data_IF_502359320986
#
_entry.id   IF_502359320986
#
_cell.length_a   1.000
_cell.length_b   1.000
_cell.length_c   1.000
_cell.angle_alpha   90.00
_cell.angle_beta   90.00
_cell.angle_gamma   90.00
#
_symmetry.space_group_name_H-M   'P 1'
#
loop_
_entity.id
_entity.type
_entity.pdbx_description
1 polymer ?
#
# COMPACT_ATOMS: atom_id res chain seq x y z
N UNK A 1 3.58 -22.38 12.40
CA UNK A 1 3.20 -24.01 12.66
C UNK A 1 1.40 -23.89 12.72
N UNK A 2 1.20 -23.51 13.66
CA UNK A 2 -0.55 -23.41 14.03
C UNK A 2 -1.28 -23.74 12.48
N UNK A 3 -1.35 -22.48 11.92
CA UNK A 3 -2.39 -22.06 10.75
C UNK A 3 -2.38 -23.21 9.95
N UNK A 4 -0.55 -24.01 9.80
CA UNK A 4 -0.58 -24.74 8.38
C UNK A 4 -1.38 -26.31 8.89
N UNK A 5 -1.21 -26.65 10.28
CA UNK A 5 -1.97 -27.41 11.04
C UNK A 5 -3.59 -27.63 10.92
N UNK A 6 -3.83 -26.25 10.78
CA UNK A 6 -5.39 -25.88 10.79
C UNK A 6 -5.71 -26.53 9.49
N UNK A 7 -5.09 -25.86 8.61
CA UNK A 7 -5.28 -26.13 7.15
C UNK A 7 -5.45 -27.39 6.82
N UNK A 8 -4.34 -28.31 7.61
CA UNK A 8 -3.91 -30.06 6.81
C UNK A 8 -5.29 -30.44 7.49
N UNK A 9 -5.76 -30.91 8.93
CA UNK A 9 -6.48 -31.58 9.83
C UNK A 9 -7.86 -30.90 9.84
N UNK A 10 -8.49 -29.61 10.07
CA UNK A 10 -9.58 -29.42 10.54
C UNK A 10 -10.48 -29.04 8.91
N UNK A 11 -9.68 -27.99 8.31
CA UNK A 11 -10.48 -27.13 6.80
C UNK A 11 -10.30 -28.43 6.13
N UNK A 12 -9.52 -29.16 5.75
CA UNK A 12 -9.49 -30.34 4.87
C UNK A 12 -10.65 -31.26 5.21
N UNK A 13 -10.33 -31.12 6.12
CA UNK A 13 -11.89 -32.78 6.22
C UNK A 13 -13.37 -31.98 5.71
N UNK A 14 -13.40 -30.27 5.92
CA UNK A 14 -14.41 -29.82 5.60
C UNK A 14 -14.53 -29.72 4.06
N UNK A 15 -13.22 -29.67 3.59
CA UNK A 15 -13.14 -28.99 1.77
C UNK A 15 -13.44 -29.91 1.15
N UNK A 16 -12.70 -31.18 0.99
CA UNK A 16 -12.95 -32.22 0.59
C UNK A 16 -13.98 -32.50 0.12
N UNK A 17 -14.00 -33.66 -1.30
CA UNK A 17 -15.27 -33.36 -2.12
C UNK A 17 -16.25 -31.94 -2.28
N UNK A 18 -16.05 -30.94 -2.25
CA UNK A 18 -16.66 -29.58 -2.51
C UNK A 18 -16.18 -28.86 -3.65
N UNK A 19 -17.66 -28.92 -4.69
CA UNK A 19 -16.94 -28.32 -5.78
C UNK A 19 -16.05 -27.03 -5.82
N UNK A 20 -15.29 -26.57 -6.20
CA UNK A 20 -14.33 -25.22 -6.43
C UNK A 20 -15.10 -23.92 -6.73
N UNK A 21 -15.96 -24.14 -8.20
CA UNK A 21 -16.59 -23.52 -8.79
C UNK A 21 -17.80 -22.93 -7.87
N UNK A 22 -17.75 -22.80 -6.78
CA UNK A 22 -18.76 -22.45 -5.95
C UNK A 22 -18.36 -22.16 -4.59
N UNK A 23 -17.55 -20.35 -4.80
CA UNK A 23 -16.73 -19.95 -4.09
C UNK A 23 -17.46 -19.62 -2.65
N UNK A 24 -18.60 -18.79 -3.26
CA UNK A 24 -19.57 -18.55 -1.77
C UNK A 24 -19.20 -19.78 -0.68
N UNK A 25 -20.01 -20.91 -1.06
CA UNK A 25 -20.71 -22.10 -0.45
C UNK A 25 -18.82 -22.23 0.37
N UNK A 26 -17.71 -22.44 -0.43
CA UNK A 26 -16.22 -22.71 0.15
C UNK A 26 -16.03 -21.78 1.46
N UNK A 27 -16.15 -20.38 1.26
CA UNK A 27 -16.35 -19.00 2.22
C UNK A 27 -17.32 -19.32 3.21
N UNK A 28 -18.13 -19.83 3.11
CA UNK A 28 -19.41 -20.22 4.02
C UNK A 28 -18.89 -20.98 4.96
N UNK A 29 -18.34 -22.37 4.46
CA UNK A 29 -17.81 -23.49 4.88
C UNK A 29 -16.59 -23.19 6.14
N UNK A 30 -16.13 -22.57 5.73
CA UNK A 30 -14.55 -21.47 6.03
C UNK A 30 -14.96 -20.83 7.61
N UNK A 31 -16.01 -20.04 6.89
CA UNK A 31 -15.99 -19.02 8.41
C UNK A 31 -17.11 -19.70 9.50
N UNK A 32 -17.52 -20.37 9.08
CA UNK A 32 -18.60 -21.68 10.37
C UNK A 32 -17.63 -22.06 10.53
N UNK A 33 -16.87 -22.90 10.24
CA UNK A 33 -15.78 -23.57 10.71
C UNK A 33 -15.10 -23.32 11.90
N UNK A 34 -14.71 -21.62 11.37
CA UNK A 34 -13.77 -20.67 12.39
C UNK A 34 -15.08 -20.17 13.40
N UNK A 35 -16.13 -20.11 13.54
CA UNK A 35 -17.15 -19.85 14.02
C UNK A 35 -16.93 -18.40 15.12
N UNK A 36 -16.12 -17.54 15.00
CA UNK A 36 -16.10 -16.13 15.64
C UNK A 36 -16.10 -15.31 13.89
N UNK A 37 -16.31 -13.90 14.30
CA UNK A 37 -16.10 -12.83 13.30
C UNK A 37 -14.71 -12.51 13.28
N UNK A 38 -13.91 -11.90 14.12
CA UNK A 38 -12.52 -12.24 13.93
C UNK A 38 -11.90 -13.04 13.04
N UNK A 39 -12.56 -14.32 12.87
CA UNK A 39 -11.43 -15.62 12.71
C UNK A 39 -10.35 -16.42 13.26
N UNK A 40 -10.28 -15.54 15.06
CA UNK A 40 -9.34 -15.84 15.66
C UNK A 40 -9.06 -17.53 15.82
N UNK A 41 -10.19 -18.23 15.85
CA UNK A 41 -10.10 -19.84 15.92
C UNK A 41 -9.07 -20.57 15.52
N UNK A 42 -9.45 -20.54 14.22
CA UNK A 42 -8.71 -21.31 12.60
C UNK A 42 -7.25 -19.83 11.99
N UNK A 43 -7.48 -18.73 12.49
CA UNK A 43 -6.63 -17.79 11.85
C UNK A 43 -7.15 -17.16 10.56
N UNK A 44 -7.23 -16.54 10.40
CA UNK A 44 -7.66 -15.52 8.92
C UNK A 44 -6.61 -15.97 8.04
N UNK A 45 -4.75 -15.97 8.34
CA UNK A 45 -4.19 -16.16 7.40
C UNK A 45 -4.62 -18.09 6.97
N UNK A 46 -4.66 -19.12 7.62
CA UNK A 46 -5.53 -20.32 7.26
C UNK A 46 -6.54 -20.13 6.47
N UNK A 47 -7.58 -19.38 6.72
CA UNK A 47 -8.78 -19.00 6.04
C UNK A 47 -8.45 -18.32 4.75
N UNK A 48 -7.65 -17.63 4.66
CA UNK A 48 -7.72 -16.75 3.19
C UNK A 48 -6.98 -17.19 2.29
N UNK A 49 -5.65 -18.45 2.79
CA UNK A 49 -5.17 -19.30 1.89
C UNK A 49 -5.13 -20.31 1.48
N UNK A 50 -6.68 -20.62 1.66
CA UNK A 50 -7.61 -21.87 1.29
C UNK A 50 -8.32 -21.37 0.38
N UNK A 51 -9.03 -20.19 0.81
CA UNK A 51 -10.80 -19.55 0.00
C UNK A 51 -9.38 -19.48 -1.46
N UNK A 52 -8.11 -18.57 -1.28
CA UNK A 52 -7.55 -18.31 -2.47
C UNK A 52 -6.96 -19.50 -3.34
N UNK A 53 -6.63 -20.45 -2.51
CA UNK A 53 -6.14 -21.59 -3.82
C UNK A 53 -7.19 -22.39 -4.22
N UNK A 54 -8.67 -22.59 -3.63
CA UNK A 54 -9.88 -23.23 -3.78
C UNK A 54 -10.24 -22.43 -5.23
N UNK A 55 -10.20 -20.78 -5.04
CA UNK A 55 -10.47 -20.30 -6.05
C UNK A 55 -9.75 -20.34 -7.39
N UNK A 56 -8.12 -20.21 -7.36
CA UNK A 56 -7.43 -20.56 -8.60
C UNK A 56 -7.94 -21.73 -8.66
N UNK A 57 -7.90 -22.98 -8.38
CA UNK A 57 -8.34 -24.03 -8.94
C UNK A 57 -9.61 -24.29 -10.20
N UNK A 58 -10.68 -23.29 -9.17
CA UNK A 58 -11.90 -23.31 -9.65
C UNK A 58 -11.25 -22.75 -11.54
N UNK A 59 -10.31 -21.67 -11.11
CA UNK A 59 -10.27 -20.87 -12.39
C UNK A 59 -9.60 -21.61 -13.42
N UNK A 60 -8.92 -22.70 -12.86
CA UNK A 60 -8.18 -23.63 -13.93
C UNK A 60 -8.87 -24.32 -14.50
N UNK A 61 -9.66 -24.97 -13.73
CA UNK A 61 -10.95 -25.91 -14.27
C UNK A 61 -11.98 -25.82 -15.13
N UNK A 62 -12.52 -24.45 -14.96
CA UNK A 62 -13.31 -23.68 -15.59
C UNK A 62 -12.77 -23.51 -16.82
N UNK A 63 -11.48 -23.32 -17.32
CA UNK A 63 -10.74 -22.14 -17.92
C UNK A 63 -11.06 -20.73 -17.70
N UNK A 64 -11.69 -20.29 -17.10
CA UNK A 64 -11.78 -18.83 -16.83
C UNK A 64 -10.52 -18.29 -17.18
N UNK A 65 -10.63 -17.21 -17.56
CA UNK A 65 -10.05 -16.08 -17.92
C UNK A 65 -10.32 -14.32 -17.65
N UNK A 66 -9.08 -13.43 -17.53
CA UNK A 66 -10.00 -12.40 -17.94
C UNK A 66 -10.68 -11.92 -18.87
N UNK A 67 -10.54 -11.99 -19.72
CA UNK A 67 -11.71 -12.07 -20.95
C UNK A 67 -12.74 -12.06 -20.92
N UNK A 68 -13.11 -13.52 -19.94
CA UNK A 68 -14.60 -14.32 -19.83
C UNK A 68 -15.72 -13.09 -18.44
N UNK A 69 -14.98 -11.68 -17.89
CA UNK A 69 -15.37 -11.00 -17.56
C UNK A 69 -16.78 -10.13 -17.97
N UNK A 70 -17.81 -10.10 -16.95
CA UNK A 70 -19.26 -9.60 -17.83
C UNK A 70 -19.42 -8.03 -17.40
N UNK A 71 -18.72 -7.76 -16.78
CA UNK A 71 -18.48 -6.60 -16.11
C UNK A 71 -17.10 -5.59 -17.16
N UNK A 72 -17.16 -4.49 -17.00
CA UNK A 72 -16.16 -3.45 -17.89
C UNK A 72 -15.10 -3.64 -16.76
N UNK A 73 -14.00 -4.19 -17.01
CA UNK A 73 -12.81 -4.24 -16.32
C UNK A 73 -11.75 -3.40 -16.67
N UNK A 74 -10.76 -2.40 -15.85
CA UNK A 74 -9.94 -1.96 -15.97
C UNK A 74 -8.59 -1.92 -15.14
N UNK A 75 -7.42 -1.74 -16.11
CA UNK A 75 -6.24 -1.95 -15.13
C UNK A 75 -6.29 -0.73 -13.93
N UNK A 76 -5.70 -1.36 -12.62
CA UNK A 76 -5.26 0.02 -11.74
C UNK A 76 -4.29 1.05 -12.28
N UNK A 77 -4.80 2.15 -11.81
CA UNK A 77 -3.17 2.64 -12.07
C UNK A 77 -2.40 2.40 -10.34
N UNK A 78 -1.05 2.09 -10.66
CA UNK A 78 -0.27 1.55 -9.66
C UNK A 78 0.02 3.20 -8.47
N UNK A 79 0.21 3.03 -7.65
CA UNK A 79 0.82 3.53 -6.45
C UNK A 79 2.23 2.84 -6.08
N UNK A 80 2.80 3.56 -6.39
CA UNK A 80 4.61 3.37 -6.43
C UNK A 80 4.85 3.38 -4.93
N UNK A 81 5.42 2.96 -4.02
CA UNK A 81 6.24 3.03 -2.54
C UNK A 81 7.37 4.50 -3.22
N UNK A 82 8.16 4.74 -2.69
CA UNK A 82 9.56 4.59 -3.81
C UNK A 82 10.61 6.18 -2.44
N UNK A 83 9.88 6.26 -1.32
CA UNK A 83 10.40 6.76 -0.26
C UNK A 83 9.33 6.26 0.79
N UNK A 84 10.28 5.36 1.62
CA UNK A 84 10.06 4.85 2.97
C UNK A 84 10.49 5.98 4.42
N UNK A 85 9.62 6.02 5.10
CA UNK A 85 9.82 6.36 6.14
C UNK A 85 8.73 5.37 7.54
N UNK A 86 8.52 6.28 9.00
CA UNK A 86 7.99 5.30 9.59
C UNK A 86 8.33 3.86 10.07
N UNK A 87 7.92 2.96 10.37
CA UNK A 87 7.90 1.26 10.73
C UNK A 87 9.02 1.21 9.35
N UNK A 88 8.63 1.36 8.50
CA UNK A 88 9.50 1.02 6.93
C UNK A 88 11.06 1.40 6.58
N UNK A 89 11.76 2.45 8.00
CA UNK A 89 12.91 2.55 7.27
C UNK A 89 13.58 3.02 8.62
N UNK A 90 14.62 3.10 8.53
CA UNK A 90 15.96 3.53 9.71
C UNK A 90 15.81 5.04 9.56
N UNK A 91 15.03 6.58 9.45
CA UNK A 91 15.19 7.59 9.10
C UNK A 91 14.14 8.25 9.97
N UNK A 92 14.36 9.55 9.83
CA UNK A 92 13.57 10.68 10.73
C UNK A 92 12.12 10.96 10.27
N UNK A 93 11.63 10.24 9.07
CA UNK A 93 10.23 10.51 8.62
C UNK A 93 9.27 9.50 9.53
N UNK A 94 8.17 10.20 9.86
CA UNK A 94 7.43 9.95 10.63
C UNK A 94 5.95 9.31 9.17
N UNK A 95 5.85 9.93 8.38
CA UNK A 95 4.74 9.41 7.33
C UNK A 95 6.05 8.47 6.62
N UNK A 96 4.78 7.25 6.68
CA UNK A 96 5.52 5.43 6.50
C UNK A 96 5.78 5.36 4.72
N UNK A 97 4.51 5.87 3.67
CA UNK A 97 5.14 5.87 2.64
C UNK A 97 4.77 7.02 1.91
N UNK A 98 5.92 7.70 0.73
CA UNK A 98 5.85 8.40 -0.34
C UNK A 98 5.45 7.78 -1.37
N UNK A 99 4.84 7.78 -1.95
CA UNK A 99 3.92 7.11 -3.33
C UNK A 99 4.03 8.07 -4.68
N UNK A 100 4.10 7.40 -5.69
CA UNK A 100 3.63 8.35 -7.04
C UNK A 100 2.86 7.35 -7.17
N UNK A 101 2.01 8.52 -8.42
CA UNK A 101 1.02 7.66 -9.06
C UNK A 101 1.05 8.45 -10.72
N UNK A 102 0.58 7.71 -11.77
CA UNK A 102 1.13 7.93 -13.04
C UNK A 102 -0.06 8.19 -13.84
N UNK A 103 -0.93 9.40 -13.48
CA UNK A 103 -2.04 10.08 -14.03
C UNK A 103 -2.16 9.74 -15.30
N UNK A 104 -0.87 9.84 -16.24
CA UNK A 104 -1.32 10.67 -18.00
C UNK A 104 -0.76 9.04 -18.73
N UNK A 105 -0.33 8.06 -18.00
CA UNK A 105 -0.54 6.80 -17.84
C UNK A 105 -1.38 6.11 -19.41
N UNK A 106 -1.16 5.88 -20.54
CA UNK A 106 -2.40 5.36 -21.53
C UNK A 106 -2.04 3.51 -21.67
N UNK A 107 -1.78 2.75 -20.92
CA UNK A 107 -1.93 1.85 -20.24
C UNK A 107 -1.15 1.07 -18.82
N UNK A 108 -1.30 0.08 -18.79
CA UNK A 108 -0.14 -0.29 -17.45
C UNK A 108 0.89 -0.23 -17.72
N UNK A 109 1.39 -0.72 -18.96
CA UNK A 109 2.85 -0.61 -19.12
C UNK A 109 3.81 0.47 -19.47
N UNK A 110 2.87 1.59 -20.16
CA UNK A 110 3.16 3.24 -20.04
C UNK A 110 3.53 3.44 -18.53
N UNK A 111 2.46 2.69 -17.90
CA UNK A 111 2.40 3.46 -16.44
C UNK A 111 3.52 3.01 -15.37
N UNK A 112 3.79 1.53 -15.72
CA UNK A 112 5.27 1.28 -15.18
C UNK A 112 6.36 1.93 -15.35
N UNK A 113 6.46 1.97 -17.03
CA UNK A 113 7.56 2.95 -17.32
C UNK A 113 8.02 4.23 -16.83
N UNK A 114 6.79 5.06 -16.74
CA UNK A 114 7.10 6.46 -15.82
C UNK A 114 7.01 6.48 -14.86
N UNK A 115 6.95 5.56 -13.86
CA UNK A 115 7.12 5.01 -12.61
C UNK A 115 8.75 5.02 -11.92
N UNK A 116 9.33 4.23 -13.31
CA UNK A 116 10.93 3.66 -13.28
C UNK A 116 11.54 4.59 -13.29
N UNK A 117 10.83 5.31 -14.64
CA UNK A 117 11.86 6.69 -15.10
C UNK A 117 12.04 7.51 -14.35
N UNK A 118 11.03 7.67 -13.04
CA UNK A 118 10.88 8.69 -11.81
C UNK A 118 11.77 7.96 -10.70
N UNK A 119 11.70 6.45 -10.43
CA UNK A 119 12.63 5.99 -9.56
C UNK A 119 14.05 5.94 -9.41
N UNK A 120 14.57 5.68 -11.04
CA UNK A 120 15.58 5.83 -11.35
C UNK A 120 16.55 7.17 -10.85
N UNK A 121 15.26 8.45 -11.38
CA UNK A 121 16.09 9.81 -11.16
C UNK A 121 16.09 10.46 -10.03
N UNK A 122 15.40 9.50 -8.76
CA UNK A 122 15.31 9.47 -7.61
C UNK A 122 16.88 9.59 -7.42
N UNK A 123 17.07 7.51 -7.49
CA UNK A 123 18.50 7.47 -7.14
C UNK A 123 19.63 7.94 -7.58
N UNK A 124 19.53 8.71 -8.59
CA UNK A 124 20.25 9.84 -9.12
C UNK A 124 20.47 10.69 -8.35
N UNK A 125 19.39 11.64 -7.62
CA UNK A 125 19.42 12.78 -7.09
C UNK A 125 19.55 12.57 -5.16
N UNK A 126 19.44 10.94 -4.87
CA UNK A 126 19.82 10.67 -4.12
C UNK A 126 21.47 10.41 -3.61
N UNK A 127 22.06 9.46 -4.90
CA UNK A 127 22.97 9.55 -4.86
C UNK A 127 24.00 11.24 -5.52
N UNK A 128 23.92 11.87 -5.54
CA UNK A 128 24.45 13.21 -6.02
C UNK A 128 24.05 13.88 -4.45
N UNK A 129 23.10 13.74 -4.03
CA UNK A 129 23.18 14.39 -2.63
C UNK A 129 23.86 13.27 -1.60
N UNK A 130 24.66 12.34 -1.37
CA UNK A 130 25.14 11.57 -1.21
C UNK A 130 24.78 10.67 -0.06
N UNK A 131 22.95 11.02 -0.30
CA UNK A 131 22.19 10.16 0.47
C UNK A 131 22.30 8.57 0.21
N UNK A 132 22.00 7.49 1.44
CA UNK A 132 22.04 6.34 1.21
C UNK A 132 21.20 5.48 0.13
N UNK A 133 21.32 4.70 -0.87
CA UNK A 133 20.34 4.41 -1.56
C UNK A 133 20.14 3.23 -1.40
N UNK A 134 19.72 2.41 0.00
CA UNK A 134 19.05 1.15 -0.16
C UNK A 134 18.02 1.39 0.17
N UNK A 135 17.25 0.37 -0.02
CA UNK A 135 15.80 0.12 0.02
C UNK A 135 15.31 -0.50 1.63
N UNK A 136 14.19 -0.18 1.72
CA UNK A 136 13.44 -0.96 2.35
C UNK A 136 12.26 -2.24 2.14
N UNK A 137 11.80 -2.56 3.26
CA UNK A 137 11.09 -3.35 3.16
C UNK A 137 9.71 -3.94 1.69
N UNK A 138 9.85 -2.62 1.08
CA UNK A 138 9.13 -2.27 0.36
C UNK A 138 9.42 -2.07 -1.42
N UNK A 139 10.98 -2.18 -1.27
CA UNK A 139 11.75 -1.95 -2.38
C UNK A 139 12.05 0.03 -2.58
N UNK A 140 11.14 0.74 -1.86
CA UNK A 140 11.09 2.50 -1.57
C UNK A 140 12.77 2.97 -1.59
N UNK A 141 13.05 3.67 -1.06
CA UNK A 141 14.51 4.28 -0.68
C UNK A 141 14.36 4.45 0.95
N UNK A 142 15.15 4.26 1.56
CA UNK A 142 15.34 4.97 2.95
C UNK A 142 15.95 5.89 3.12
N UNK A 143 16.37 7.38 2.53
CA UNK A 143 17.60 8.51 2.82
C UNK A 143 17.54 8.87 3.90
N UNK A 144 18.50 9.10 4.82
CA UNK A 144 18.59 10.38 6.13
C UNK A 144 17.64 11.81 5.34
N UNK A 145 16.67 11.96 5.85
CA UNK A 145 16.14 12.87 5.53
C UNK A 145 15.21 13.17 6.62
N UNK A 146 15.02 14.76 7.02
CA UNK A 146 14.77 15.42 8.54
C UNK A 146 13.35 15.78 8.21
N UNK A 147 12.98 16.28 7.13
CA UNK A 147 11.09 16.42 6.53
C UNK A 147 10.54 15.87 6.01
N UNK A 148 9.13 15.74 6.13
CA UNK A 148 8.14 15.65 4.82
C UNK A 148 8.28 16.79 3.83
N UNK A 149 8.34 17.57 3.71
CA UNK A 149 8.66 18.11 2.73
C UNK A 149 9.61 18.02 1.85
N UNK A 150 11.28 17.59 2.63
CA UNK A 150 12.30 17.05 1.96
C UNK A 150 12.18 15.74 1.10
N UNK A 151 11.42 15.00 1.44
CA UNK A 151 10.89 13.55 0.76
C UNK A 151 9.98 14.26 -0.46
N UNK A 152 9.30 15.46 -0.37
CA UNK A 152 8.32 16.17 -1.59
C UNK A 152 8.93 16.39 -2.76
N UNK A 153 9.82 17.38 -1.96
CA UNK A 153 11.06 17.53 -2.92
C UNK A 153 11.74 16.85 -3.53
N UNK A 154 11.91 15.98 -3.08
CA UNK A 154 12.88 15.09 -3.94
C UNK A 154 12.38 14.23 -4.82
N UNK A 155 10.69 14.22 -4.34
CA UNK A 155 10.09 13.48 -5.52
C UNK A 155 9.09 14.22 -6.65
N UNK A 156 9.29 15.66 -6.00
CA UNK A 156 9.06 16.28 -7.46
C UNK A 156 10.54 16.61 -8.44
N UNK A 157 11.24 16.72 -7.31
CA UNK A 157 12.83 16.83 -8.29
C UNK A 157 13.07 16.27 -9.52
N UNK A 158 12.40 14.55 -8.88
CA UNK A 158 12.96 13.48 -9.76
C UNK A 158 11.97 13.10 -11.17
N UNK A 159 10.39 13.84 -10.80
CA UNK A 159 8.87 13.47 -12.08
C UNK A 159 10.07 14.46 -13.31
N UNK A 160 10.34 15.73 -12.23
CA UNK A 160 11.06 16.77 -13.57
C UNK A 160 11.96 16.24 -14.22
N UNK A 161 13.02 15.65 -13.59
CA UNK A 161 14.39 14.91 -13.92
C UNK A 161 13.88 13.70 -14.98
N UNK A 162 12.82 13.07 -14.94
CA UNK A 162 12.09 12.47 -15.79
C UNK A 162 11.80 12.79 -17.02
N UNK A 163 11.80 13.98 -17.06
CA UNK A 163 10.97 14.83 -17.95
C UNK A 163 9.69 14.63 -18.03
N UNK A 164 8.71 14.30 -16.90
CA UNK A 164 7.50 14.14 -16.86
C UNK A 164 6.78 15.46 -15.76
N UNK A 165 5.88 15.76 -15.86
CA UNK A 165 4.84 17.42 -15.39
C UNK A 165 4.59 16.19 -13.90
N UNK A 166 4.60 17.01 -13.23
CA UNK A 166 4.37 16.98 -11.54
C UNK A 166 2.69 17.18 -11.43
N UNK A 167 1.82 16.55 -11.08
CA UNK A 167 0.44 16.68 -10.62
C UNK A 167 -0.83 16.43 -12.26
N UNK A 168 0.71 16.39 -13.55
CA UNK A 168 -0.33 15.87 -14.32
C UNK A 168 0.25 14.89 -15.25
N UNK A 169 1.48 14.43 -15.41
CA UNK A 169 2.16 12.80 -15.76
C UNK A 169 2.08 11.94 -14.35
N UNK A 170 2.54 12.48 -13.49
CA UNK A 170 2.76 11.82 -12.14
C UNK A 170 2.00 12.85 -11.12
N UNK A 171 1.20 11.98 -10.23
CA UNK A 171 0.93 12.73 -8.62
C UNK A 171 1.69 12.60 -7.59
N UNK A 172 1.45 12.79 -6.61
CA UNK A 172 1.76 12.40 -5.63
C UNK A 172 0.99 11.65 -4.48
N UNK A 173 1.37 10.15 -3.38
CA UNK A 173 0.18 10.06 -2.82
C UNK A 173 0.95 9.45 -1.61
N UNK A 174 0.30 9.89 -0.14
CA UNK A 174 0.67 9.29 1.06
C UNK A 174 0.06 8.09 1.83
N UNK A 175 1.16 7.33 2.15
CA UNK A 175 0.21 7.09 3.62
C UNK A 175 1.23 6.90 4.44
N UNK A 176 -0.06 7.38 5.93
CA UNK A 176 0.58 8.03 7.26
C UNK A 176 0.81 7.39 8.11
N UNK A 177 0.01 6.13 8.10
CA UNK A 177 -0.19 5.24 8.94
C UNK A 177 -0.55 5.94 10.58
N UNK A 178 -0.86 6.70 10.23
CA UNK A 178 -1.38 7.74 11.83
C UNK A 178 -1.75 6.82 13.20
N UNK A 179 -2.26 5.91 13.15
CA UNK A 179 -2.69 5.46 14.06
C UNK A 179 -1.17 5.04 15.11
N UNK A 180 0.25 5.11 14.54
CA UNK A 180 1.26 5.06 14.84
C UNK A 180 2.45 6.19 15.35
N UNK A 181 1.15 7.29 15.20
CA UNK A 181 1.75 8.74 15.41
C UNK A 181 0.68 9.52 16.50
N UNK A 182 -0.31 9.09 16.67
CA UNK A 182 -1.16 9.63 17.90
C UNK A 182 -0.88 9.01 19.35
N UNK A 183 -0.87 10.29 20.36
CA UNK A 183 -0.55 10.44 21.73
C UNK A 183 -2.24 9.51 22.28
N UNK A 184 -2.31 9.57 23.85
CA UNK A 184 -3.40 9.14 24.21
C UNK A 184 -4.48 10.49 24.46
N UNK A 185 -4.08 11.55 24.23
CA UNK A 185 -4.96 12.58 23.88
C UNK A 185 -5.31 13.24 22.53
N UNK A 186 -5.18 12.21 21.33
CA UNK A 186 -5.91 12.85 20.34
C UNK A 186 -5.03 13.42 19.58
N UNK A 187 -3.70 13.75 20.00
CA UNK A 187 -2.65 14.73 18.88
C UNK A 187 -2.04 13.61 18.37
N UNK A 188 -1.65 14.53 17.39
CA UNK A 188 -0.49 13.57 16.31
C UNK A 188 1.10 14.02 16.28
N UNK A 189 2.54 13.40 15.96
CA UNK A 189 3.67 13.65 15.39
C UNK A 189 3.79 13.33 14.25
N UNK A 190 3.17 13.92 13.19
CA UNK A 190 2.99 13.77 11.78
C UNK A 190 4.18 14.64 11.14
N UNK A 191 4.38 15.93 11.47
CA UNK A 191 5.67 16.89 10.76
C UNK A 191 6.90 16.80 11.97
N UNK A 192 6.75 16.41 13.28
CA UNK A 192 8.17 15.75 14.16
C UNK A 192 7.47 15.03 14.99
N UNK A 193 8.87 15.12 15.69
CA UNK A 193 8.66 14.18 16.95
C UNK A 193 7.45 14.73 18.27
N UNK A 194 7.31 16.20 18.02
CA UNK A 194 6.04 16.63 18.99
C UNK A 194 4.58 16.92 17.81
N UNK A 195 4.06 16.02 19.45
CA UNK A 195 1.94 15.90 18.93
C UNK A 195 1.76 17.29 18.19
N UNK A 196 0.71 17.51 17.60
CA UNK A 196 0.26 18.86 17.75
C UNK A 196 -1.05 18.19 17.50
N UNK A 197 -2.40 19.00 17.69
CA UNK A 197 -3.65 18.92 17.63
C UNK A 197 -4.53 18.54 16.40
N UNK A 198 -5.28 17.59 16.13
CA UNK A 198 -6.12 17.31 15.11
C UNK A 198 -6.18 18.66 14.23
N UNK A 199 -6.38 19.44 14.26
CA UNK A 199 -7.37 21.21 13.73
C UNK A 199 -5.45 21.80 12.94
N UNK A 200 -4.23 21.24 13.72
CA UNK A 200 -2.94 21.56 13.45
C UNK A 200 -2.51 20.70 12.41
N UNK A 201 -2.98 19.30 12.03
CA UNK A 201 -2.48 18.45 11.49
C UNK A 201 -3.20 18.54 10.24
N UNK A 202 -4.79 19.12 10.23
CA UNK A 202 -5.57 19.16 9.05
C UNK A 202 -5.07 20.39 8.29
N UNK A 203 -4.43 21.40 9.06
CA UNK A 203 -4.09 22.68 8.63
C UNK A 203 -2.55 22.41 7.57
N UNK A 204 -2.18 21.51 8.55
CA UNK A 204 -0.59 21.29 8.22
C UNK A 204 -1.14 20.14 6.73
N UNK A 205 -2.11 19.10 6.29
CA UNK A 205 -2.26 18.51 5.05
C UNK A 205 -2.45 19.27 3.95
N UNK A 206 -3.96 20.19 4.29
CA UNK A 206 -4.15 21.55 3.42
C UNK A 206 -3.21 22.02 3.11
N UNK A 207 -1.82 22.64 3.95
CA UNK A 207 -0.51 23.09 3.56
C UNK A 207 0.03 22.54 2.43
N UNK A 208 0.03 21.49 2.85
CA UNK A 208 0.76 20.12 1.61
C UNK A 208 0.29 20.29 0.14
N UNK A 209 -1.25 19.75 0.64
CA UNK A 209 -2.11 19.76 -1.02
C UNK A 209 -2.04 20.74 -1.51
N UNK A 210 -1.75 22.16 -0.83
CA UNK A 210 -1.53 23.21 -1.56
C UNK A 210 -0.36 23.16 -2.28
N UNK A 211 0.70 22.68 -1.49
CA UNK A 211 1.91 23.21 -2.17
C UNK A 211 2.32 21.92 -2.78
N UNK A 212 1.92 20.44 -2.76
CA UNK A 212 2.59 19.83 -3.28
C UNK A 212 0.97 18.78 -4.56
N UNK A 213 1.11 18.12 -5.36
CA UNK A 213 0.38 17.38 -6.76
C UNK A 213 0.12 16.31 -5.71
N UNK A 214 -0.29 16.38 -4.22
CA UNK A 214 -0.88 15.02 -3.83
C UNK A 214 -1.97 14.83 -3.80
N UNK A 215 -2.54 14.01 -4.39
CA UNK A 215 -3.82 12.99 -4.93
C UNK A 215 -4.31 12.06 -3.98
N UNK A 216 -4.01 11.80 -3.02
CA UNK A 216 -4.19 10.82 -2.20
C UNK A 216 -3.67 11.06 -0.70
N UNK A 217 -4.46 10.77 0.49
CA UNK A 217 -3.34 10.69 1.55
C UNK A 217 -4.45 9.28 2.44
N UNK A 218 -3.84 8.45 2.35
CA UNK A 218 -4.27 6.79 3.23
C UNK A 218 -3.47 7.21 5.14
N UNK A 219 -4.81 6.54 5.96
CA UNK A 219 -4.79 6.82 6.90
C UNK A 219 -4.08 7.93 8.04
N UNK A 220 -4.43 9.03 7.09
CA UNK A 220 -3.71 10.32 7.98
C UNK A 220 -4.36 10.85 9.16
N UNK A 221 -5.26 9.86 10.07
CA UNK A 221 -5.66 9.90 11.70
C UNK A 221 -5.92 8.67 11.69
N UNK A 222 -5.51 8.27 13.56
CA UNK A 222 -6.11 7.03 13.49
C UNK A 222 -7.25 6.48 13.43
N UNK A 223 -7.46 4.91 13.42
CA UNK A 223 -8.72 4.33 13.01
C UNK A 223 -9.88 4.66 13.92
N UNK A 224 -9.95 5.17 15.23
CA UNK A 224 -10.87 5.31 15.94
C UNK A 224 -11.05 6.93 16.53
N UNK A 225 -10.44 8.17 15.79
CA UNK A 225 -10.76 9.01 15.76
C UNK A 225 -12.05 9.89 14.61
#
# INVERSE_FOLDING_TARGET
MKAVNNVNSIISQKIINQDPSNQKKIDDILLNLDGTDNKKNLGANSLLAVSLAVRKSAIILNKENYSNFKKDVSLPYPLMNIINGGAHADNDLNIQEFMIRPDSAKNFMDAIEKCFLVIQNLKKILKSKKFLTNVGDEGGFAPSINSNEEALNLIVDAIESAQLKPGLDISICLDVAANELVDKKGNYSIQSDRHETVDNVVKYYQNLVSKYPIKSIEDPFAEED
#
